data_IF_539480693640
#
_entry.id   IF_539480693640
#
_cell.length_a   1.000
_cell.length_b   1.000
_cell.length_c   1.000
_cell.angle_alpha   90.00
_cell.angle_beta   90.00
_cell.angle_gamma   90.00
#
_symmetry.space_group_name_H-M   'P 1'
#
loop_
_entity.id
_entity.type
_entity.pdbx_description
1 polymer ?
#
# COMPACT_ATOMS: atom_id res chain seq x y z
N UNK A 1 -14.66 -81.59 -20.92
CA UNK A 1 -13.12 -81.07 -20.32
C UNK A 1 -12.97 -79.72 -21.37
N UNK A 2 -13.19 -78.40 -21.32
CA UNK A 2 -13.63 -77.56 -21.96
C UNK A 2 -12.37 -76.78 -22.29
N UNK A 3 -11.27 -75.98 -22.95
CA UNK A 3 -10.21 -75.27 -22.98
C UNK A 3 -10.21 -73.98 -22.32
N UNK A 4 -8.98 -73.63 -21.80
CA UNK A 4 -8.98 -72.11 -20.96
C UNK A 4 -9.32 -71.49 -21.88
N UNK A 5 -9.80 -70.04 -21.15
CA UNK A 5 -9.89 -68.59 -21.45
C UNK A 5 -8.61 -67.98 -21.52
N UNK A 6 -8.94 -66.91 -22.58
CA UNK A 6 -8.28 -65.76 -23.53
C UNK A 6 -8.44 -64.88 -22.43
N UNK A 7 -7.27 -64.63 -22.23
CA UNK A 7 -7.20 -63.00 -20.81
C UNK A 7 -6.81 -61.73 -22.21
N UNK A 8 -7.87 -60.92 -22.51
CA UNK A 8 -7.57 -59.89 -23.66
C UNK A 8 -6.79 -58.66 -22.67
N UNK A 9 -5.29 -58.47 -22.99
CA UNK A 9 -4.73 -57.04 -22.34
C UNK A 9 -5.04 -55.59 -23.15
N UNK A 10 -5.90 -55.52 -22.74
CA UNK A 10 -6.21 -53.64 -22.77
C UNK A 10 -4.90 -53.09 -22.91
N UNK A 11 -4.73 -52.46 -23.92
CA UNK A 11 -3.36 -51.36 -24.16
C UNK A 11 -3.98 -50.08 -23.45
N UNK A 12 -3.69 -49.33 -23.05
CA UNK A 12 -4.04 -47.70 -22.59
C UNK A 12 -2.51 -47.06 -23.67
N UNK A 13 -3.18 -46.55 -24.72
CA UNK A 13 -2.68 -44.85 -25.31
C UNK A 13 -2.50 -44.07 -24.27
N UNK A 14 -1.16 -43.72 -23.86
CA UNK A 14 -1.03 -42.55 -23.36
C UNK A 14 -0.83 -41.66 -24.48
N UNK A 15 -1.76 -40.56 -24.68
CA UNK A 15 -1.28 -39.63 -25.38
C UNK A 15 -0.20 -38.64 -24.90
N UNK A 16 0.76 -38.13 -25.47
CA UNK A 16 1.61 -37.33 -24.86
C UNK A 16 1.52 -36.01 -25.28
N UNK A 17 1.20 -35.43 -24.14
CA UNK A 17 0.85 -33.71 -24.94
C UNK A 17 2.01 -33.29 -24.93
N UNK A 18 2.97 -32.86 -25.90
CA UNK A 18 3.56 -31.71 -25.97
C UNK A 18 3.35 -30.33 -26.13
N UNK A 19 4.29 -30.51 -23.95
CA UNK A 19 4.47 -28.73 -23.83
C UNK A 19 4.86 -27.43 -24.97
N UNK A 20 4.61 -26.97 -25.46
CA UNK A 20 4.91 -25.48 -26.03
C UNK A 20 6.33 -25.15 -25.46
N UNK A 21 7.31 -25.09 -26.48
CA UNK A 21 8.19 -24.45 -25.57
C UNK A 21 8.13 -22.92 -24.95
N UNK A 22 8.93 -22.73 -23.85
CA UNK A 22 8.51 -21.46 -23.65
C UNK A 22 9.28 -20.56 -24.22
N UNK A 23 8.03 -18.93 -24.58
CA UNK A 23 8.47 -17.88 -25.15
C UNK A 23 9.95 -17.41 -25.00
N UNK A 24 10.77 -16.65 -26.02
CA UNK A 24 12.73 -16.57 -25.78
C UNK A 24 12.55 -15.26 -25.32
N UNK A 25 13.23 -15.69 -23.55
CA UNK A 25 13.60 -15.04 -22.55
C UNK A 25 14.60 -13.84 -23.39
N UNK A 26 13.60 -12.61 -23.63
CA UNK A 26 14.93 -11.51 -23.59
C UNK A 26 16.10 -11.42 -22.92
N UNK A 27 17.02 -11.90 -23.28
CA UNK A 27 18.57 -11.95 -22.31
C UNK A 27 18.25 -10.39 -21.69
N UNK A 28 18.90 -10.22 -20.40
CA UNK A 28 18.77 -8.83 -19.80
C UNK A 28 19.73 -8.68 -20.45
N UNK A 29 20.07 -7.04 -20.60
CA UNK A 29 20.47 -6.32 -21.09
C UNK A 29 22.05 -5.68 -20.29
N UNK A 30 23.58 -5.78 -20.50
CA UNK A 30 24.10 -5.60 -19.25
C UNK A 30 23.97 -4.36 -18.81
N UNK A 31 24.00 -4.15 -17.06
CA UNK A 31 23.68 -3.22 -16.48
C UNK A 31 25.16 -2.27 -16.62
N UNK A 32 24.23 -1.01 -17.12
CA UNK A 32 25.32 -0.18 -17.70
C UNK A 32 25.04 0.55 -15.84
N UNK A 33 25.83 0.41 -15.10
CA UNK A 33 26.28 1.59 -14.14
C UNK A 33 26.69 2.64 -14.58
N UNK A 34 26.01 3.50 -15.73
CA UNK A 34 26.27 5.10 -15.72
C UNK A 34 25.58 5.66 -14.70
N UNK A 35 26.59 6.71 -14.24
CA UNK A 35 25.85 7.29 -13.16
C UNK A 35 25.06 8.35 -14.14
N UNK A 36 23.43 7.92 -13.73
CA UNK A 36 22.66 9.02 -14.29
C UNK A 36 22.91 9.89 -13.57
N UNK A 37 22.29 11.57 -14.68
CA UNK A 37 22.62 12.23 -14.51
C UNK A 37 21.47 12.90 -13.38
N UNK A 38 21.95 14.01 -12.54
CA UNK A 38 20.57 14.27 -11.72
C UNK A 38 19.75 14.56 -12.04
N UNK A 39 18.38 14.44 -11.86
CA UNK A 39 17.10 14.78 -12.76
C UNK A 39 16.78 16.32 -11.48
N UNK A 40 16.92 17.07 -12.28
CA UNK A 40 16.73 18.83 -11.31
C UNK A 40 14.94 18.79 -11.09
N UNK A 41 13.97 19.40 -10.24
CA UNK A 41 12.85 20.12 -10.83
C UNK A 41 12.59 20.96 -11.06
N UNK A 42 11.41 20.94 -12.20
CA UNK A 42 11.15 22.08 -13.33
C UNK A 42 9.65 22.79 -13.10
N UNK A 43 9.62 23.51 -13.66
CA UNK A 43 7.94 23.74 -14.00
C UNK A 43 7.43 23.14 -15.02
N UNK A 44 5.97 22.45 -14.70
CA UNK A 44 5.33 21.62 -15.46
C UNK A 44 5.38 22.49 -17.38
N UNK A 45 6.09 21.92 -18.35
CA UNK A 45 6.08 21.97 -19.21
C UNK A 45 4.92 22.54 -20.17
N UNK A 46 4.47 23.30 -20.86
CA UNK A 46 3.10 23.34 -21.62
C UNK A 46 2.70 21.99 -22.27
N UNK A 47 3.78 21.29 -22.90
CA UNK A 47 3.67 20.53 -23.85
C UNK A 47 3.26 18.76 -22.55
N UNK A 48 4.20 19.33 -21.80
CA UNK A 48 3.54 17.75 -20.58
C UNK A 48 2.11 17.88 -20.45
N UNK A 49 1.93 19.32 -19.85
CA UNK A 49 0.79 19.85 -19.19
C UNK A 49 -0.38 19.06 -20.15
N UNK A 50 -0.34 19.68 -21.40
CA UNK A 50 -1.29 19.24 -22.78
C UNK A 50 -1.24 17.84 -22.66
N UNK A 51 -0.19 17.08 -23.09
CA UNK A 51 -0.30 15.35 -23.36
C UNK A 51 -0.95 14.72 -21.96
N UNK A 52 -0.61 15.21 -21.18
CA UNK A 52 -1.73 14.45 -19.56
C UNK A 52 -2.29 15.22 -19.13
N UNK A 53 -2.70 15.79 -19.82
CA UNK A 53 -4.38 17.23 -19.13
C UNK A 53 -4.14 17.21 -17.99
N UNK A 54 -3.05 17.54 -17.76
CA UNK A 54 -2.76 17.90 -16.01
C UNK A 54 -3.29 19.31 -15.20
N UNK A 55 -3.99 19.19 -14.43
CA UNK A 55 -4.63 20.19 -14.10
C UNK A 55 -3.94 21.08 -13.22
N UNK A 56 -4.02 22.29 -13.19
CA UNK A 56 -3.23 23.58 -12.67
C UNK A 56 -2.55 23.25 -11.15
N UNK A 57 -3.38 22.68 -10.81
CA UNK A 57 -2.53 21.97 -8.91
C UNK A 57 -1.00 21.54 -9.43
N UNK A 58 -0.79 20.67 -10.41
CA UNK A 58 0.90 20.34 -10.78
C UNK A 58 1.50 21.52 -11.08
N UNK A 59 2.54 22.16 -10.10
CA UNK A 59 3.13 23.15 -10.65
C UNK A 59 4.82 22.77 -10.78
N UNK A 60 5.32 21.68 -10.10
CA UNK A 60 6.67 21.26 -10.20
C UNK A 60 6.35 19.49 -10.94
N UNK A 61 7.45 19.38 -11.71
CA UNK A 61 7.46 18.46 -12.70
C UNK A 61 9.09 18.01 -12.85
N UNK A 62 9.44 16.40 -13.18
CA UNK A 62 10.60 16.08 -13.35
C UNK A 62 9.71 14.86 -14.33
N UNK A 63 10.48 14.82 -15.86
CA UNK A 63 10.59 13.23 -16.55
C UNK A 63 11.49 11.88 -16.11
N UNK A 64 10.79 10.98 -15.86
CA UNK A 64 11.83 9.77 -16.30
C UNK A 64 11.15 8.85 -16.97
N UNK A 65 12.14 8.57 -18.02
CA UNK A 65 11.38 8.04 -19.46
C UNK A 65 10.12 8.36 -20.08
N UNK A 66 9.68 9.58 -20.16
CA UNK A 66 8.61 10.05 -20.70
C UNK A 66 7.37 9.65 -19.85
N UNK A 67 7.82 9.16 -18.47
CA UNK A 67 6.82 9.46 -17.33
C UNK A 67 6.56 10.71 -16.54
N UNK A 68 5.75 11.55 -16.44
CA UNK A 68 6.06 13.36 -15.32
C UNK A 68 5.56 12.30 -14.24
N UNK A 69 6.52 12.62 -13.36
CA UNK A 69 6.49 13.00 -11.88
C UNK A 69 5.75 14.32 -11.37
N UNK A 70 5.00 14.90 -10.43
CA UNK A 70 4.73 15.97 -10.56
C UNK A 70 4.31 15.73 -9.14
N UNK A 71 4.26 17.52 -9.08
CA UNK A 71 3.84 18.01 -7.95
C UNK A 71 3.35 19.38 -7.63
N UNK A 72 2.48 19.43 -6.20
CA UNK A 72 2.05 20.93 -6.39
C UNK A 72 3.08 21.70 -5.80
N UNK A 73 2.85 23.34 -6.19
CA UNK A 73 4.17 24.54 -5.54
C UNK A 73 4.52 24.25 -4.27
N UNK A 74 3.49 23.58 -3.47
CA UNK A 74 4.08 23.30 -1.75
C UNK A 74 4.97 21.77 -1.76
N UNK A 75 5.24 21.20 -2.71
CA UNK A 75 6.22 19.98 -2.46
C UNK A 75 7.50 20.39 -2.88
N UNK A 76 8.27 19.66 -1.68
CA UNK A 76 9.70 19.99 -1.51
C UNK A 76 10.31 19.63 -3.19
N UNK A 77 11.13 20.38 -3.45
CA UNK A 77 12.24 19.97 -4.77
C UNK A 77 12.99 18.55 -4.45
N UNK A 78 13.59 18.43 -2.72
CA UNK A 78 14.01 17.39 -2.83
C UNK A 78 12.87 15.85 -2.84
N UNK A 79 11.67 16.00 -2.40
CA UNK A 79 10.96 14.67 -2.35
C UNK A 79 10.41 14.36 -4.17
N UNK A 80 10.38 15.39 -4.70
CA UNK A 80 10.24 15.25 -6.50
C UNK A 80 11.21 14.59 -6.77
N UNK A 81 12.66 15.01 -6.77
CA UNK A 81 13.70 14.35 -6.72
C UNK A 81 13.97 12.96 -6.49
N UNK A 82 13.69 12.77 -4.99
CA UNK A 82 13.62 11.34 -4.64
C UNK A 82 12.40 9.93 -5.30
N UNK A 83 11.33 10.68 -5.52
CA UNK A 83 10.63 10.09 -6.23
C UNK A 83 11.27 9.26 -7.41
N UNK A 84 11.95 10.57 -8.32
CA UNK A 84 12.42 10.28 -9.71
C UNK A 84 13.40 9.70 -9.52
N UNK A 85 14.25 9.54 -8.72
CA UNK A 85 15.31 8.67 -8.34
C UNK A 85 14.45 7.38 -7.84
N UNK A 86 13.62 7.08 -7.15
CA UNK A 86 13.35 5.69 -7.16
C UNK A 86 12.49 4.87 -8.40
N UNK A 87 12.15 5.58 -8.71
CA UNK A 87 11.58 5.15 -10.39
C UNK A 87 12.46 4.99 -11.27
N UNK A 88 13.50 5.46 -11.46
CA UNK A 88 14.75 5.06 -12.13
C UNK A 88 15.59 3.50 -11.28
N UNK A 89 15.78 3.75 -10.36
CA UNK A 89 16.10 2.36 -9.60
C UNK A 89 15.29 1.32 -9.49
N UNK A 90 14.16 1.26 -9.99
CA UNK A 90 13.01 0.35 -10.02
C UNK A 90 13.11 0.44 -11.21
N UNK A 91 12.76 0.63 -12.66
CA UNK A 91 12.28 0.43 -13.43
C UNK A 91 13.53 1.83 -14.49
N UNK A 92 14.38 2.14 -14.20
CA UNK A 92 15.35 2.71 -15.64
C UNK A 92 16.06 2.05 -16.46
N UNK A 93 15.98 0.42 -15.75
CA UNK A 93 16.31 -0.43 -16.96
C UNK A 93 15.06 -0.81 -18.02
N UNK A 94 14.04 -0.40 -17.56
CA UNK A 94 12.88 -1.12 -18.32
C UNK A 94 11.84 0.02 -19.11
N UNK A 95 12.73 0.77 -20.10
CA UNK A 95 12.10 2.05 -20.88
C UNK A 95 10.86 1.66 -21.61
N UNK A 96 11.03 0.23 -21.92
CA UNK A 96 9.50 -0.15 -22.35
C UNK A 96 8.53 0.20 -21.18
N UNK A 97 8.19 -0.35 -20.18
CA UNK A 97 7.42 -0.42 -19.13
C UNK A 97 7.15 1.45 -18.66
N UNK A 98 8.46 2.16 -18.62
CA UNK A 98 8.24 3.70 -18.24
C UNK A 98 7.27 4.30 -19.69
N UNK A 99 7.68 3.99 -20.84
CA UNK A 99 6.62 4.45 -22.05
C UNK A 99 5.44 3.99 -22.13
N UNK A 100 5.11 2.91 -21.79
CA UNK A 100 3.92 2.19 -22.10
C UNK A 100 2.96 2.68 -20.69
N UNK A 101 3.21 2.93 -19.35
CA UNK A 101 2.48 3.95 -18.45
C UNK A 101 2.71 5.76 -19.15
N UNK A 102 3.88 5.73 -19.53
CA UNK A 102 3.33 7.52 -19.97
C UNK A 102 2.44 7.27 -21.30
N UNK A 103 2.33 6.67 -22.18
CA UNK A 103 1.29 6.43 -23.12
C UNK A 103 0.27 6.03 -22.76
N UNK A 104 -0.39 5.51 -21.71
CA UNK A 104 -1.31 5.48 -20.75
C UNK A 104 -1.97 6.61 -20.04
N UNK A 105 -1.00 7.43 -20.19
CA UNK A 105 -1.74 8.60 -19.57
C UNK A 105 -1.14 8.96 -17.81
N UNK A 106 -0.28 7.80 -17.72
CA UNK A 106 -0.21 8.04 -16.04
C UNK A 106 0.99 8.62 -15.44
N UNK A 107 0.76 9.62 -14.68
CA UNK A 107 1.60 10.01 -14.15
C UNK A 107 1.77 9.63 -12.52
N UNK A 108 3.07 9.85 -11.84
CA UNK A 108 3.06 10.13 -10.36
C UNK A 108 3.21 11.30 -9.42
N UNK A 109 2.10 11.40 -9.18
CA UNK A 109 1.74 12.77 -8.64
C UNK A 109 2.39 12.01 -6.76
N UNK A 110 3.23 13.28 -6.32
CA UNK A 110 3.54 13.87 -5.01
C UNK A 110 3.03 14.43 -4.33
N UNK A 111 2.34 14.39 -3.32
CA UNK A 111 2.16 15.05 -2.32
C UNK A 111 2.84 15.87 -1.36
N UNK A 112 2.57 16.71 -1.50
CA UNK A 112 3.25 17.89 -0.02
C UNK A 112 3.12 16.78 0.94
N UNK A 113 3.63 17.29 2.04
CA UNK A 113 3.80 16.60 3.43
C UNK A 113 1.93 17.44 4.35
N UNK A 114 1.53 18.53 3.64
CA UNK A 114 0.41 19.17 4.53
C UNK A 114 -0.81 18.75 3.09
N UNK A 115 -0.50 18.32 2.66
CA UNK A 115 -1.36 17.40 1.05
C UNK A 115 -2.17 16.14 1.22
N UNK A 116 -2.97 15.94 1.00
CA UNK A 116 -3.64 14.24 1.48
C UNK A 116 -4.58 13.94 0.10
N UNK A 117 -4.47 13.14 0.15
CA UNK A 117 -5.09 12.02 -0.73
C UNK A 117 -5.96 12.56 -1.68
N UNK A 118 -7.21 13.08 -1.14
CA UNK A 118 -8.07 13.72 -1.78
C UNK A 118 -7.81 15.24 -2.42
N UNK A 119 -6.80 15.67 -2.36
CA UNK A 119 -6.40 17.15 -2.34
C UNK A 119 -5.89 16.64 -3.90
N UNK A 120 -5.13 15.53 -4.27
CA UNK A 120 -4.64 15.40 -5.49
C UNK A 120 -5.70 15.17 -6.50
N UNK A 121 -5.54 16.06 -7.74
CA UNK A 121 -7.17 16.09 -8.91
C UNK A 121 -7.57 15.04 -9.26
N UNK A 122 -6.84 13.94 -9.84
CA UNK A 122 -7.27 12.55 -9.94
C UNK A 122 -7.80 11.60 -8.66
N UNK A 123 -8.19 11.70 -7.64
CA UNK A 123 -8.63 11.01 -6.10
C UNK A 123 -9.50 12.60 -5.54
N UNK A 124 -9.88 13.40 -6.07
CA UNK A 124 -10.87 14.68 -5.40
C UNK A 124 -12.20 13.98 -5.20
N UNK A 125 -12.58 13.41 -6.01
CA UNK A 125 -14.28 12.58 -6.05
C UNK A 125 -14.00 11.51 -5.13
N UNK A 126 -13.16 10.91 -4.42
CA UNK A 126 -13.07 10.23 -3.27
C UNK A 126 -13.99 10.66 -2.25
N UNK A 127 -15.10 10.13 -1.75
CA UNK A 127 -16.11 10.23 -0.14
C UNK A 127 -15.76 9.80 0.69
N UNK A 128 -15.81 9.77 1.91
CA UNK A 128 -15.89 10.91 2.50
C UNK A 128 -14.35 11.69 2.54
N UNK A 129 -13.92 12.79 2.46
CA UNK A 129 -12.70 12.92 2.65
C UNK A 129 -11.35 12.66 3.83
N UNK A 130 -12.31 13.15 4.64
CA UNK A 130 -11.50 12.55 5.93
C UNK A 130 -11.46 10.74 6.13
N UNK A 131 -11.71 9.97 5.07
CA UNK A 131 -11.77 8.66 5.61
C UNK A 131 -10.65 8.24 4.42
N UNK A 132 -10.94 8.69 2.96
CA UNK A 132 -9.75 9.00 2.43
C UNK A 132 -8.74 9.61 2.45
N UNK A 133 -8.50 11.04 2.99
CA UNK A 133 -7.46 11.60 3.58
C UNK A 133 -6.40 10.61 4.50
N UNK A 134 -6.82 9.98 5.53
CA UNK A 134 -6.39 8.95 6.23
C UNK A 134 -6.28 7.29 5.94
N UNK A 135 -6.95 6.60 4.65
CA UNK A 135 -6.85 5.72 4.38
C UNK A 135 -6.09 5.65 3.63
N UNK A 136 -5.01 6.49 2.90
CA UNK A 136 -3.96 6.44 2.23
C UNK A 136 -3.09 7.54 1.94
N UNK A 137 -2.02 7.38 2.01
CA UNK A 137 -0.83 8.15 1.92
C UNK A 137 -0.25 8.05 0.36
N UNK A 138 -0.91 6.97 -0.57
CA UNK A 138 -0.59 6.75 -2.08
C UNK A 138 -1.75 6.47 -2.12
N UNK A 139 -2.15 6.02 -3.45
CA UNK A 139 -2.95 5.19 -4.10
C UNK A 139 -1.95 4.71 -5.83
N UNK A 140 -2.28 3.38 -6.08
CA UNK A 140 -2.21 3.18 -7.53
C UNK A 140 -2.76 3.85 -8.63
N UNK A 141 -2.23 3.43 -10.03
CA UNK A 141 -3.01 4.33 -11.14
C UNK A 141 -3.93 2.87 -11.30
N UNK A 142 -5.10 3.10 -12.07
CA UNK A 142 -5.99 2.63 -12.62
C UNK A 142 -6.23 3.49 -13.89
N UNK A 143 -7.39 2.31 -15.03
CA UNK A 143 -7.57 2.89 -16.14
C UNK A 143 -8.65 4.28 -15.77
N UNK A 144 -9.30 4.26 -14.92
CA UNK A 144 -9.97 5.71 -14.68
C UNK A 144 -9.57 6.48 -13.83
N UNK A 145 -8.16 6.62 -13.06
CA UNK A 145 -7.44 7.18 -12.16
C UNK A 145 -5.91 7.15 -12.66
N UNK A 146 -5.84 7.46 -13.06
CA UNK A 146 -4.30 6.98 -14.38
C UNK A 146 -3.04 8.48 -13.36
N UNK A 147 -3.42 8.35 -11.53
CA UNK A 147 -2.10 8.97 -11.05
C UNK A 147 -1.93 8.06 -10.44
N UNK A 148 -0.80 7.68 -9.71
CA UNK A 148 -0.21 6.99 -9.15
C UNK A 148 0.36 7.67 -7.77
N UNK A 149 0.41 7.93 -6.54
CA UNK A 149 0.17 8.41 -5.81
C UNK A 149 1.28 8.41 -4.52
N UNK A 150 2.29 9.17 -3.89
CA UNK A 150 2.80 8.85 -2.49
C UNK A 150 3.03 10.27 -2.09
N UNK A 151 3.36 10.14 -0.91
CA UNK A 151 4.24 11.58 0.54
C UNK A 151 5.05 12.06 0.29
N UNK A 152 5.07 13.61 0.38
CA UNK A 152 6.54 13.57 0.53
C UNK A 152 7.26 13.01 2.30
N UNK A 153 6.28 13.19 3.37
CA UNK A 153 6.50 12.60 4.60
C UNK A 153 7.61 11.18 4.14
N UNK A 154 6.77 10.39 3.58
CA UNK A 154 6.83 8.94 3.20
C UNK A 154 7.82 8.88 2.34
N UNK A 155 8.59 9.17 1.65
CA UNK A 155 9.73 8.96 0.76
C UNK A 155 11.23 9.73 1.46
N UNK A 156 10.89 11.04 2.20
CA UNK A 156 12.03 11.32 2.92
C UNK A 156 12.20 11.25 4.43
N UNK A 157 11.22 10.46 4.76
CA UNK A 157 11.07 9.71 6.50
C UNK A 157 10.75 11.23 7.50
N UNK A 158 9.96 12.06 7.09
CA UNK A 158 9.26 13.46 7.59
C UNK A 158 8.98 12.31 9.51
N UNK A 159 9.48 13.57 10.14
CA UNK A 159 8.75 13.13 11.73
C UNK A 159 7.15 13.02 11.63
N UNK A 160 6.75 12.07 12.00
CA UNK A 160 4.77 11.68 12.22
C UNK A 160 4.37 11.12 11.06
N UNK A 161 5.57 10.48 9.75
CA UNK A 161 4.86 9.51 8.88
C UNK A 161 4.13 8.51 8.93
N UNK A 162 3.19 8.20 8.88
CA UNK A 162 1.94 7.00 9.26
C UNK A 162 2.62 5.66 8.71
N UNK A 163 3.54 5.38 7.77
CA UNK A 163 4.41 4.74 7.65
C UNK A 163 6.19 4.41 7.40
N UNK A 164 6.50 4.44 8.48
CA UNK A 164 7.89 4.40 8.51
C UNK A 164 8.68 3.59 8.36
N UNK A 165 8.57 2.21 8.17
CA UNK A 165 8.97 1.10 8.26
C UNK A 165 9.21 0.94 7.02
N UNK A 166 8.44 1.15 5.61
CA UNK A 166 8.37 1.48 4.39
C UNK A 166 8.20 2.82 3.58
N UNK A 167 8.02 2.49 2.10
CA UNK A 167 7.65 3.39 1.03
C UNK A 167 6.48 3.03 0.22
N UNK A 168 5.32 3.52 0.77
CA UNK A 168 4.28 3.37 -0.13
C UNK A 168 4.14 3.52 -1.45
N UNK A 169 4.86 4.81 -1.81
CA UNK A 169 5.02 4.97 -3.16
C UNK A 169 5.64 3.49 -4.19
N UNK A 170 6.70 2.98 -3.50
CA UNK A 170 6.90 1.31 -4.04
C UNK A 170 5.71 0.44 -4.20
N UNK A 171 4.91 0.28 -3.03
CA UNK A 171 3.98 -0.13 -3.27
C UNK A 171 2.80 0.00 -4.65
N UNK A 172 2.63 1.65 -4.78
CA UNK A 172 1.56 2.21 -5.48
C UNK A 172 2.32 1.87 -6.46
N UNK A 173 3.34 2.25 -6.90
CA UNK A 173 4.17 2.53 -8.42
C UNK A 173 3.78 0.87 -8.87
N UNK A 174 3.98 -0.46 -8.08
CA UNK A 174 4.13 -1.84 -8.33
C UNK A 174 2.68 -1.95 -8.75
N UNK A 175 1.56 -1.33 -8.23
CA UNK A 175 0.22 -1.70 -9.12
C UNK A 175 -0.09 -0.84 -10.43
N UNK A 176 0.78 -0.09 -10.87
CA UNK A 176 1.06 1.16 -11.55
C UNK A 176 1.78 0.32 -12.92
N UNK A 177 3.05 -0.52 -12.27
CA UNK A 177 3.83 -1.08 -13.62
C UNK A 177 2.83 -1.81 -13.97
N UNK A 178 2.28 -3.08 -12.67
CA UNK A 178 1.62 -3.89 -13.80
C UNK A 178 0.25 -3.58 -14.27
N UNK A 179 -0.37 -2.51 -14.27
CA UNK A 179 -2.16 -2.58 -14.78
C UNK A 179 -2.33 -1.64 -15.61
N UNK A 180 -1.00 -0.98 -15.82
CA UNK A 180 -1.02 0.11 -16.41
C UNK A 180 0.58 -0.03 -17.73
N UNK A 181 1.61 -0.84 -17.01
CA UNK A 181 2.74 -1.18 -17.66
C UNK A 181 2.48 -2.29 -19.19
N UNK A 182 2.45 -3.24 -18.08
CA UNK A 182 3.00 -4.72 -18.30
C UNK A 182 1.41 -4.86 -18.89
N UNK A 183 -0.02 -4.78 -18.76
CA UNK A 183 -0.75 -5.02 -19.18
C UNK A 183 -0.94 -4.72 -20.52
N UNK A 184 0.08 -3.75 -21.20
CA UNK A 184 0.57 -3.48 -22.65
C UNK A 184 1.71 -3.77 -23.13
N UNK A 185 2.54 -4.18 -22.38
CA UNK A 185 4.43 -4.71 -22.75
C UNK A 185 4.09 -6.04 -22.52
N UNK A 186 3.86 -7.29 -22.00
CA UNK A 186 3.41 -8.25 -21.65
C UNK A 186 1.70 -8.78 -21.46
N UNK A 187 0.69 -8.97 -22.34
CA UNK A 187 -0.34 -9.03 -21.81
C UNK A 187 -1.09 -10.70 -21.41
N UNK A 188 0.34 -11.24 -21.54
CA UNK A 188 0.18 -12.69 -20.49
C UNK A 188 0.52 -12.45 -19.23
N UNK A 189 0.89 -11.23 -18.42
CA UNK A 189 1.52 -10.98 -17.14
C UNK A 189 0.40 -11.58 -16.21
N UNK A 190 -0.43 -10.83 -16.14
CA UNK A 190 -1.63 -10.73 -15.17
C UNK A 190 -2.39 -12.36 -15.11
N UNK A 191 -2.00 -13.09 -16.02
CA UNK A 191 -2.62 -14.57 -16.18
C UNK A 191 -1.57 -15.48 -15.21
N UNK A 192 -0.40 -15.30 -15.52
CA UNK A 192 0.64 -15.90 -14.75
C UNK A 192 0.32 -15.37 -13.57
N UNK A 193 0.51 -14.43 -13.34
CA UNK A 193 0.28 -13.62 -11.76
C UNK A 193 -1.20 -14.43 -10.92
N UNK A 194 -1.62 -14.45 -11.58
CA UNK A 194 -2.96 -14.95 -11.20
C UNK A 194 -2.46 -15.87 -10.87
N UNK A 195 -2.35 -17.29 -11.56
CA UNK A 195 -2.06 -18.92 -11.12
C UNK A 195 -0.76 -18.55 -9.81
N UNK A 196 0.28 -18.23 -10.14
CA UNK A 196 0.99 -17.78 -8.95
C UNK A 196 0.57 -17.68 -8.18
N UNK A 197 -0.73 -16.26 -7.42
CA UNK A 197 -0.97 -16.24 -6.39
C UNK A 197 -1.73 -17.39 -5.64
N UNK A 198 -3.31 -17.57 -6.66
CA UNK A 198 -3.64 -18.80 -6.21
C UNK A 198 -3.27 -20.23 -5.95
N UNK A 199 -1.98 -20.61 -5.95
CA UNK A 199 -0.94 -21.46 -6.08
C UNK A 199 -0.25 -20.88 -4.40
N UNK A 200 -0.55 -19.60 -4.19
CA UNK A 200 0.37 -19.52 -3.22
C UNK A 200 -0.51 -19.39 -2.24
N UNK A 201 -1.67 -18.88 -2.34
CA UNK A 201 -2.94 -19.34 -1.51
C UNK A 201 -3.43 -20.78 -0.85
N UNK A 202 -3.89 -21.42 -1.88
CA UNK A 202 -3.74 -22.63 -1.89
C UNK A 202 -2.35 -23.68 -0.74
N UNK A 203 -1.14 -22.97 -0.86
CA UNK A 203 -0.07 -23.59 -0.20
C UNK A 203 -0.39 -22.80 1.23
N UNK A 204 -1.07 -21.68 1.61
CA UNK A 204 -1.51 -21.48 2.78
C UNK A 204 0.07 -20.43 2.80
N UNK A 205 0.70 -20.21 2.19
CA UNK A 205 1.49 -18.68 2.45
C UNK A 205 0.82 -17.37 1.96
N UNK A 206 1.63 -16.58 2.86
CA UNK A 206 1.27 -14.88 3.30
C UNK A 206 -0.22 -14.79 3.94
N UNK A 207 -0.62 -16.26 4.83
CA UNK A 207 -2.15 -16.42 5.92
C UNK A 207 -2.10 -15.41 6.72
N UNK A 208 -3.21 -14.66 6.40
CA UNK A 208 -3.23 -13.47 7.25
C UNK A 208 -2.92 -12.48 6.93
N UNK A 209 -1.52 -11.80 6.36
CA UNK A 209 -1.27 -10.84 5.63
C UNK A 209 -2.14 -10.06 4.59
N UNK A 210 -1.51 -8.91 4.14
CA UNK A 210 -2.50 -8.19 3.34
C UNK A 210 -2.30 -8.57 2.11
N UNK A 211 -0.96 -9.23 1.91
CA UNK A 211 -0.62 -9.87 0.56
C UNK A 211 -1.27 -11.03 0.31
N UNK A 212 -2.90 -11.49 1.20
CA UNK A 212 -3.47 -12.94 1.08
C UNK A 212 -4.65 -11.95 0.80
N UNK A 213 -5.09 -10.56 0.40
CA UNK A 213 -6.48 -9.65 0.39
C UNK A 213 -7.14 -10.25 -1.22
N UNK A 214 -5.81 -10.02 -2.50
CA UNK A 214 -6.13 -10.58 -3.54
C UNK A 214 -5.04 -10.23 -4.34
N UNK A 215 -4.54 -10.29 -5.69
CA UNK A 215 -3.96 -10.88 -6.27
C UNK A 215 -2.84 -9.00 -6.70
N UNK A 216 -3.96 -8.49 -6.83
CA UNK A 216 -3.09 -7.07 -7.09
C UNK A 216 -1.88 -6.44 -5.77
N UNK A 217 -2.81 -6.73 -4.69
CA UNK A 217 -1.97 -6.51 -2.87
C UNK A 217 -0.68 -7.50 -2.86
N UNK A 218 -1.01 -8.54 -3.53
CA UNK A 218 0.19 -9.56 -3.64
C UNK A 218 1.07 -9.42 -4.35
N UNK A 219 1.13 -9.03 -6.19
CA UNK A 219 1.87 -8.19 -6.58
C UNK A 219 2.73 -7.18 -5.99
N UNK A 220 1.87 -6.25 -5.30
CA UNK A 220 2.60 -4.93 -4.69
C UNK A 220 3.57 -5.45 -3.41
N UNK A 221 2.49 -6.12 -2.83
CA UNK A 221 3.28 -6.55 -1.15
C UNK A 221 4.92 -7.24 -1.64
N UNK A 222 4.97 -7.97 -2.86
CA UNK A 222 5.89 -8.68 -3.32
C UNK A 222 6.96 -7.38 -3.85
N UNK A 223 6.75 -6.79 -4.79
CA UNK A 223 7.64 -6.03 -5.42
C UNK A 223 7.88 -5.27 -3.96
N UNK A 224 7.60 -4.69 -3.09
CA UNK A 224 8.20 -4.27 -1.81
C UNK A 224 8.94 -4.93 -1.16
N UNK A 225 8.72 -6.35 -0.85
CA UNK A 225 9.72 -7.15 -0.33
C UNK A 225 10.81 -7.74 -1.62
N UNK A 226 11.11 -7.34 -2.66
CA UNK A 226 11.58 -7.64 -3.82
C UNK A 226 12.66 -6.42 -3.75
N UNK A 227 12.42 -5.16 -3.46
CA UNK A 227 13.06 -3.61 -2.94
C UNK A 227 13.66 -4.24 -0.92
N UNK A 228 13.43 -4.92 -0.60
CA UNK A 228 13.80 -4.81 1.04
C UNK A 228 12.79 -3.56 1.64
N UNK A 229 11.35 -3.15 1.36
CA UNK A 229 10.80 -2.26 1.73
C UNK A 229 9.28 -2.58 2.19
N UNK A 230 9.20 -4.01 2.76
CA UNK A 230 8.31 -4.85 3.25
C UNK A 230 8.12 -4.18 4.74
N UNK A 231 7.01 -3.75 5.66
CA UNK A 231 7.09 -4.04 6.77
C UNK A 231 7.06 -5.17 7.32
N UNK A 232 7.76 -5.60 8.44
CA UNK A 232 7.88 -6.93 9.42
C UNK A 232 7.28 -7.45 10.37
N UNK A 233 6.41 -8.17 10.63
CA UNK A 233 6.01 -8.83 12.06
C UNK A 233 5.36 -7.67 12.54
N UNK A 234 4.44 -7.40 12.19
CA UNK A 234 2.87 -6.51 12.70
C UNK A 234 1.95 -6.83 11.93
N UNK A 235 0.53 -6.44 11.79
CA UNK A 235 -0.94 -6.70 12.01
C UNK A 235 -1.09 -7.24 10.75
N UNK A 236 -0.38 -6.93 9.58
CA UNK A 236 -0.31 -6.96 8.16
C UNK A 236 0.56 -7.22 7.77
N UNK A 237 1.70 -7.46 8.04
CA UNK A 237 3.08 -8.22 7.54
C UNK A 237 3.65 -9.41 8.49
N UNK A 238 4.07 -10.40 7.55
CA UNK A 238 4.89 -11.17 8.35
C UNK A 238 6.33 -11.26 8.01
N UNK A 239 7.11 -11.94 8.04
CA UNK A 239 8.92 -12.17 8.23
C UNK A 239 9.40 -11.90 7.29
N UNK A 240 8.70 -12.55 6.04
CA UNK A 240 9.07 -12.05 4.69
C UNK A 240 9.27 -10.67 4.70
N UNK A 241 10.42 -9.94 4.75
CA UNK A 241 10.46 -8.82 4.39
C UNK A 241 11.88 -8.19 3.31
N UNK A 242 12.22 -9.79 2.75
CA UNK A 242 13.48 -9.23 1.93
C UNK A 242 13.55 -10.00 0.60
N UNK A 243 14.04 -9.71 0.08
CA UNK A 243 14.18 -10.55 -1.51
C UNK A 243 14.54 -11.68 -1.17
N UNK A 244 15.69 -11.79 -0.57
CA UNK A 244 16.49 -13.07 0.03
C UNK A 244 15.48 -14.22 0.70
N UNK A 245 14.63 -13.67 1.51
CA UNK A 245 13.48 -14.55 2.25
C UNK A 245 12.16 -14.85 1.02
N UNK A 246 11.69 -13.61 0.52
CA UNK A 246 10.94 -13.86 -0.85
C UNK A 246 11.48 -15.13 -1.37
N UNK A 247 12.90 -15.17 -2.22
CA UNK A 247 13.08 -16.23 -3.20
C UNK A 247 13.01 -17.49 -2.46
N UNK A 248 13.68 -17.94 -1.24
CA UNK A 248 13.16 -18.85 -0.82
C UNK A 248 11.34 -19.30 -0.02
N UNK A 249 10.76 -18.52 0.02
CA UNK A 249 9.25 -18.90 1.33
C UNK A 249 8.42 -18.80 -0.50
N UNK A 250 8.64 -18.08 -1.29
CA UNK A 250 7.82 -18.14 -2.63
C UNK A 250 8.83 -17.78 -3.60
N UNK A 251 9.01 -18.53 -4.13
CA UNK A 251 10.08 -18.84 -5.42
C UNK A 251 9.27 -18.45 -6.81
N UNK A 252 8.00 -18.82 -6.64
CA UNK A 252 7.37 -18.41 -7.67
C UNK A 252 6.89 -16.93 -8.23
N UNK A 253 6.83 -16.20 -7.10
CA UNK A 253 6.28 -15.02 -7.31
C UNK A 253 7.74 -13.71 -7.38
N UNK A 254 8.70 -14.89 -7.05
CA UNK A 254 9.89 -13.81 -6.96
C UNK A 254 10.48 -14.26 -8.15
N UNK A 255 10.20 -15.20 -9.09
CA UNK A 255 10.90 -15.31 -10.33
C UNK A 255 9.42 -14.59 -11.18
N UNK A 256 9.06 -13.90 -11.12
CA UNK A 256 8.25 -12.64 -12.04
C UNK A 256 8.60 -11.61 -11.51
N UNK A 257 9.09 -11.29 -10.09
CA UNK A 257 9.80 -10.24 -9.76
C UNK A 257 11.06 -9.64 -10.50
N UNK A 258 12.06 -11.06 -10.93
CA UNK A 258 13.19 -10.71 -10.87
C UNK A 258 13.31 -10.94 -12.80
N UNK A 259 11.77 -11.55 -13.64
CA UNK A 259 11.12 -10.84 -14.88
C UNK A 259 11.18 -9.84 -14.99
N UNK A 260 10.47 -8.75 -14.34
CA UNK A 260 10.30 -7.62 -14.37
C UNK A 260 11.22 -6.44 -14.29
N UNK A 261 11.99 -7.48 -12.56
CA UNK A 261 12.79 -5.83 -12.01
C UNK A 261 14.33 -6.22 -12.37
N UNK A 262 14.70 -7.40 -12.77
CA UNK A 262 15.61 -8.22 -12.91
C UNK A 262 16.18 -8.28 -11.80
N UNK A 263 18.01 -9.32 -11.62
CA UNK A 263 18.00 -9.18 -9.81
C UNK A 263 19.71 -8.18 -9.63
N UNK A 264 19.45 -6.73 -9.86
CA UNK A 264 20.25 -6.02 -9.49
C UNK A 264 20.54 -5.82 -8.28
N UNK A 265 21.89 -5.24 -7.92
CA UNK A 265 22.23 -5.52 -6.25
C UNK A 265 21.24 -4.35 -5.83
N UNK A 266 20.77 -3.18 -6.00
CA UNK A 266 19.97 -2.31 -5.63
C UNK A 266 19.39 -3.03 -4.88
N UNK A 267 18.67 -2.34 -3.33
CA UNK A 267 17.66 -2.18 -2.14
C UNK A 267 17.35 -0.87 -1.70
N UNK A 268 16.19 -1.07 -1.66
CA UNK A 268 15.56 -0.08 -1.08
C UNK A 268 16.53 0.27 0.32
N UNK A 269 16.87 1.30 0.97
CA UNK A 269 17.34 2.27 2.22
C UNK A 269 16.47 3.21 1.94
N UNK A 270 16.10 3.94 3.71
CA UNK A 270 15.95 4.93 3.84
C UNK A 270 16.89 6.48 3.23
N UNK A 271 16.90 7.48 3.17
CA UNK A 271 17.55 8.39 2.43
C UNK A 271 18.35 8.69 3.64
N UNK A 272 18.42 8.67 5.19
CA UNK A 272 19.28 8.86 5.97
C UNK A 272 20.31 7.68 5.97
N UNK A 273 20.15 6.58 5.66
CA UNK A 273 21.16 5.67 5.53
C UNK A 273 22.36 5.39 4.55
N UNK A 274 21.70 5.72 3.37
CA UNK A 274 22.63 5.96 1.75
C UNK A 274 23.65 6.62 2.01
N UNK A 275 24.60 6.48 0.67
CA UNK A 275 25.73 6.53 0.58
C UNK A 275 25.33 8.18 0.01
N UNK A 276 26.51 8.84 0.17
CA UNK A 276 26.40 10.56 -0.90
C UNK A 276 26.17 9.98 -2.14
N UNK A 277 26.85 9.37 -2.43
CA UNK A 277 26.46 8.90 -4.02
C UNK A 277 24.97 8.61 -4.17
N UNK A 278 23.83 7.80 -3.70
CA UNK A 278 22.93 7.88 -3.68
C UNK A 278 21.72 8.82 -2.84
N UNK A 279 22.31 9.65 -2.84
CA UNK A 279 21.93 11.20 -2.35
C UNK A 279 22.18 12.27 -3.00
N UNK A 280 23.08 12.21 -3.95
CA UNK A 280 23.29 12.91 -4.81
C UNK A 280 21.94 14.25 -5.53
N UNK A 281 20.86 13.74 -5.79
CA UNK A 281 19.28 14.41 -5.87
C UNK A 281 19.08 14.95 -4.54
N UNK A 282 19.23 14.77 -3.70
CA UNK A 282 19.02 15.30 -2.65
C UNK A 282 20.07 16.36 -1.95
N UNK A 283 20.70 16.99 -2.70
CA UNK A 283 21.43 18.18 -2.04
C UNK A 283 20.69 19.13 -1.71
N UNK A 284 21.48 19.89 -0.32
CA UNK A 284 20.32 20.67 0.23
C UNK A 284 19.67 20.40 1.51
N UNK A 285 19.06 18.70 0.85
CA UNK A 285 18.20 18.12 1.95
C UNK A 285 18.85 18.09 3.59
N UNK A 286 18.03 18.69 4.38
CA UNK A 286 18.17 18.50 5.86
C UNK A 286 17.53 18.27 6.52
N UNK A 287 16.79 16.61 7.21
CA UNK A 287 15.90 16.08 7.52
C UNK A 287 15.41 16.85 9.34
N UNK A 288 17.00 17.00 9.87
CA UNK A 288 16.61 18.02 10.69
C UNK A 288 15.70 19.39 10.77
N UNK A 289 15.46 19.14 9.74
CA UNK A 289 14.48 20.87 9.51
C UNK A 289 13.32 20.35 8.88
N UNK A 290 12.99 18.76 8.09
CA UNK A 290 11.61 18.92 7.95
C UNK A 290 10.72 19.18 8.87
N UNK A 291 9.38 19.50 8.30
CA UNK A 291 8.27 19.34 8.90
C UNK A 291 7.76 18.06 9.71
N UNK A 292 6.69 18.30 10.53
CA UNK A 292 5.99 16.85 11.15
C UNK A 292 4.58 16.83 10.45
N UNK A 293 4.95 15.59 10.01
CA UNK A 293 3.41 15.08 9.43
C UNK A 293 2.19 15.96 9.95
N UNK A 294 1.25 15.68 9.67
CA UNK A 294 0.03 15.96 10.87
C UNK A 294 -1.12 15.36 10.11
N UNK A 295 -1.74 14.39 10.08
CA UNK A 295 -3.52 14.47 9.66
C UNK A 295 -4.24 15.63 9.77
N UNK A 296 -4.85 15.75 8.55
CA UNK A 296 -6.11 16.64 8.31
C UNK A 296 -6.96 17.03 9.67
N UNK A 297 -7.23 18.49 10.34
CA UNK A 297 -8.36 18.68 11.29
C UNK A 297 -9.67 18.20 10.83
N UNK A 298 -10.06 18.04 10.94
CA UNK A 298 -11.52 17.28 10.69
C UNK A 298 -12.40 17.61 12.15
N UNK A 299 -13.65 17.90 11.87
CA UNK A 299 -14.77 18.69 12.97
C UNK A 299 -15.65 17.30 13.18
N UNK A 300 -15.72 17.16 14.46
CA UNK A 300 -16.56 15.46 14.74
C UNK A 300 -17.75 15.38 14.66
N UNK A 301 -18.28 14.80 13.62
CA UNK A 301 -19.93 15.10 13.24
C UNK A 301 -20.66 14.64 14.11
N UNK A 302 -21.75 15.00 14.23
CA UNK A 302 -22.77 14.45 15.22
C UNK A 302 -23.12 13.06 15.68
N UNK A 303 -23.17 12.03 14.59
CA UNK A 303 -22.93 10.60 14.66
C UNK A 303 -21.95 10.19 13.80
N UNK A 304 -21.06 10.55 14.35
CA UNK A 304 -19.28 9.40 13.77
C UNK A 304 -19.83 8.06 13.49
N UNK A 305 -18.98 7.42 12.83
CA UNK A 305 -19.24 6.55 12.15
C UNK A 305 -18.03 5.24 12.31
N UNK A 306 -17.38 4.54 12.79
CA UNK A 306 -16.02 3.76 13.25
C UNK A 306 -16.66 2.73 12.29
N UNK A 307 -15.75 2.31 11.25
CA UNK A 307 -15.16 0.71 11.25
C UNK A 307 -14.04 -0.06 12.14
N UNK A 308 -14.28 -0.70 12.60
CA UNK A 308 -13.67 -1.85 13.71
C UNK A 308 -12.84 -3.06 13.10
N UNK A 309 -11.80 -3.17 12.26
CA UNK A 309 -11.37 -4.30 11.78
C UNK A 309 -10.41 -4.96 12.31
N UNK A 310 -10.67 -6.36 12.42
CA UNK A 310 -10.19 -7.46 12.89
C UNK A 310 -9.73 -8.89 12.40
N UNK A 311 -8.87 -9.57 12.61
CA UNK A 311 -8.51 -11.04 11.68
C UNK A 311 -10.03 -11.64 11.09
N UNK A 312 -10.97 -11.64 12.38
CA UNK A 312 -12.62 -11.99 11.89
C UNK A 312 -13.34 -11.35 10.84
N UNK A 313 -12.97 -10.39 10.70
CA UNK A 313 -14.04 -9.37 9.81
C UNK A 313 -13.85 -7.71 10.46
N UNK A 314 -15.27 -7.13 9.77
CA UNK A 314 -15.01 -5.83 9.97
C UNK A 314 -16.51 -5.42 10.60
N UNK A 315 -16.90 -4.84 11.85
CA UNK A 315 -17.78 -4.34 12.17
C UNK A 315 -17.91 -3.08 12.34
N UNK A 316 -19.14 -2.24 11.87
CA UNK A 316 -19.47 -0.78 11.66
C UNK A 316 -20.54 -0.06 12.51
N UNK A 317 -20.16 0.86 13.54
CA UNK A 317 -20.68 1.61 14.92
C UNK A 317 -20.82 2.91 14.09
N UNK A 318 -22.46 3.25 14.41
CA UNK A 318 -22.80 4.87 14.67
C UNK A 318 -22.60 5.20 16.00
N UNK A 319 -21.71 6.13 16.20
CA UNK A 319 -21.45 6.40 17.92
C UNK A 319 -22.19 7.93 18.19
N UNK A 320 -22.85 8.12 19.37
CA UNK A 320 -23.22 9.20 19.92
C UNK A 320 -23.19 9.16 21.32
N UNK A 321 -22.61 10.39 21.66
CA UNK A 321 -22.59 10.95 23.26
C UNK A 321 -22.74 12.39 23.30
N UNK A 322 -23.27 12.39 24.71
CA UNK A 322 -23.49 13.59 25.09
C UNK A 322 -22.77 15.02 25.46
N UNK A 323 -21.60 13.89 26.23
CA UNK A 323 -19.95 14.28 25.98
C UNK A 323 -19.45 14.76 24.87
N UNK A 324 -19.42 15.48 24.02
CA UNK A 324 -18.79 15.81 22.63
C UNK A 324 -17.37 16.14 23.01
N UNK A 325 -17.03 16.04 23.70
CA UNK A 325 -15.40 16.02 24.06
C UNK A 325 -14.99 14.72 24.36
N UNK A 326 -15.44 13.83 25.02
CA UNK A 326 -14.77 12.54 25.07
C UNK A 326 -14.77 11.43 23.83
N UNK A 327 -16.34 12.20 22.99
CA UNK A 327 -16.48 11.43 21.74
C UNK A 327 -15.19 12.13 20.59
N UNK A 328 -14.98 13.61 20.60
CA UNK A 328 -13.69 14.46 20.28
C UNK A 328 -12.48 13.81 20.60
N UNK A 329 -12.14 13.30 21.37
CA UNK A 329 -11.23 12.48 22.40
C UNK A 329 -10.84 11.66 21.96
N UNK A 330 -11.43 10.29 21.41
CA UNK A 330 -11.85 9.36 21.44
C UNK A 330 -11.71 9.08 19.69
N UNK A 331 -11.99 10.11 18.63
CA UNK A 331 -11.49 9.66 17.57
C UNK A 331 -10.58 10.42 17.05
N UNK A 332 -10.18 11.42 17.73
CA UNK A 332 -8.87 12.00 17.56
C UNK A 332 -7.67 11.02 18.01
N UNK A 333 -7.69 9.79 19.43
CA UNK A 333 -6.72 9.26 19.28
C UNK A 333 -6.98 7.65 18.15
N UNK A 334 -7.86 7.67 17.70
CA UNK A 334 -8.31 6.69 16.73
C UNK A 334 -8.10 7.04 15.38
N UNK A 335 -7.94 8.15 14.88
CA UNK A 335 -7.38 9.03 14.38
C UNK A 335 -5.64 8.75 14.40
N UNK A 336 -5.09 8.91 14.91
CA UNK A 336 -3.68 8.85 15.23
C UNK A 336 -3.19 7.61 15.24
N UNK A 337 -3.88 6.52 15.43
CA UNK A 337 -3.98 5.13 15.19
C UNK A 337 -3.71 4.24 16.78
N UNK A 338 -4.33 5.53 17.65
CA UNK A 338 -4.18 4.54 18.56
C UNK A 338 -4.04 2.70 19.30
N UNK A 339 -5.19 2.61 18.37
CA UNK A 339 -6.02 1.33 18.20
C UNK A 339 -5.34 0.28 17.84
N UNK A 340 -4.40 0.80 16.42
CA UNK A 340 -4.18 -0.25 15.16
C UNK A 340 -2.84 -1.22 15.78
N UNK A 341 -2.92 -1.97 16.17
CA UNK A 341 -2.85 -3.83 16.47
C UNK A 341 -2.72 -3.58 18.09
N UNK A 342 -3.74 -2.72 19.08
CA UNK A 342 -4.67 -2.68 20.17
C UNK A 342 -5.42 -3.98 20.08
N UNK A 343 -6.19 -4.05 20.88
CA UNK A 343 -7.21 -5.29 21.49
C UNK A 343 -8.32 -4.32 21.83
N UNK A 344 -9.99 -4.74 21.51
CA UNK A 344 -11.10 -4.95 21.93
C UNK A 344 -11.83 -6.02 22.87
N UNK A 345 -12.31 -5.68 23.69
CA UNK A 345 -13.37 -7.06 24.23
C UNK A 345 -14.71 -6.66 24.71
N UNK A 346 -15.30 -7.57 24.07
CA UNK A 346 -17.31 -7.41 24.26
C UNK A 346 -17.96 -7.96 25.47
N UNK A 347 -17.92 -7.81 26.57
CA UNK A 347 -19.51 -7.82 27.13
C UNK A 347 -20.49 -7.16 27.92
N UNK A 348 -21.52 -8.04 28.02
CA UNK A 348 -22.89 -7.15 28.99
C UNK A 348 -22.95 -6.43 28.10
N UNK A 349 -23.12 -6.04 26.70
CA UNK A 349 -23.25 -4.52 25.50
C UNK A 349 -22.04 -3.62 26.10
N UNK A 350 -21.04 -3.91 26.49
CA UNK A 350 -20.05 -3.10 26.56
C UNK A 350 -18.92 -3.15 25.57
N UNK A 351 -18.24 -2.69 24.80
CA UNK A 351 -17.19 -2.49 24.27
C UNK A 351 -15.92 -2.05 24.88
N UNK A 352 -14.92 -2.03 25.26
CA UNK A 352 -13.52 -2.19 25.91
C UNK A 352 -12.98 -1.85 24.76
N UNK A 353 -12.11 -1.35 24.90
CA UNK A 353 -10.64 -0.95 23.67
C UNK A 353 -9.63 -0.81 24.64
N UNK A 354 -8.72 -1.02 24.14
CA UNK A 354 -7.47 -0.65 24.66
C UNK A 354 -6.36 -0.25 23.27
N UNK A 355 -5.33 0.60 23.79
CA UNK A 355 -4.64 0.93 22.54
C UNK A 355 -3.57 -0.31 22.31
N UNK A 356 -2.68 -0.17 21.24
CA UNK A 356 -1.20 -0.64 21.02
C UNK A 356 -0.58 0.35 21.96
N UNK A 357 0.66 -0.63 22.56
CA UNK A 357 1.67 0.15 22.76
C UNK A 357 2.75 1.18 22.29
N UNK A 358 2.15 1.24 20.80
CA UNK A 358 2.76 2.17 19.84
C UNK A 358 2.13 2.37 18.70
N UNK A 359 2.00 3.85 18.05
CA UNK A 359 1.22 4.50 17.22
C UNK A 359 1.63 3.26 15.61
N UNK A 360 1.21 3.45 14.81
CA UNK A 360 1.58 2.83 13.18
C UNK A 360 2.53 3.69 13.19
N UNK A 361 3.31 5.13 13.52
CA UNK A 361 4.40 5.88 13.10
C UNK A 361 5.37 5.18 14.08
N UNK A 362 4.95 4.48 15.10
CA UNK A 362 6.31 3.91 16.08
C UNK A 362 6.41 5.04 17.28
N UNK A 363 5.54 6.05 17.64
CA UNK A 363 5.64 6.98 18.72
C UNK A 363 5.11 5.87 19.70
N UNK A 364 5.22 6.12 21.20
CA UNK A 364 4.73 5.32 22.19
C UNK A 364 3.18 6.39 22.53
N UNK A 365 2.27 5.10 22.79
CA UNK A 365 0.76 5.92 23.14
C UNK A 365 1.14 6.02 24.53
N UNK A 366 0.44 7.59 25.08
CA UNK A 366 1.13 7.66 26.27
C UNK A 366 0.13 6.87 27.06
N UNK A 367 1.08 7.24 28.60
CA UNK A 367 0.37 5.94 29.74
C UNK A 367 -1.09 6.74 30.41
N UNK A 368 -1.84 5.85 30.38
CA UNK A 368 -3.01 5.84 30.59
C UNK A 368 -4.29 6.77 29.74
N UNK A 369 -3.56 6.75 28.35
CA UNK A 369 -4.55 7.22 27.29
C UNK A 369 -5.16 5.78 26.42
N UNK A 370 -6.00 6.19 25.47
CA UNK A 370 -6.24 4.76 24.91
C UNK A 370 -6.87 3.81 25.32
N UNK A 371 -7.65 3.80 26.34
CA UNK A 371 -8.56 3.27 26.88
C UNK A 371 -9.56 3.77 27.11
N UNK A 372 -10.45 3.13 26.05
CA UNK A 372 -12.11 3.01 25.73
C UNK A 372 -13.23 2.52 26.33
N UNK A 373 -14.32 2.88 26.69
CA UNK A 373 -15.46 2.09 27.27
C UNK A 373 -17.14 2.71 26.13
N UNK A 374 -17.35 1.85 25.15
CA UNK A 374 -18.57 2.05 24.35
C UNK A 374 -19.60 1.32 24.58
N UNK A 375 -20.76 1.56 24.95
CA UNK A 375 -21.43 0.95 25.55
C UNK A 375 -23.17 0.75 24.08
N UNK A 376 -23.29 -0.48 23.88
CA UNK A 376 -24.02 -0.49 22.74
C UNK A 376 -25.49 -0.16 23.31
N UNK A 377 -26.39 0.55 22.24
CA UNK A 377 -27.97 0.75 22.35
C UNK A 377 -27.89 1.75 23.29
N UNK A 378 -27.40 1.19 24.81
CA UNK A 378 -28.23 2.62 25.81
C UNK A 378 -26.95 2.63 26.91
N UNK A 379 -26.41 4.13 26.47
CA UNK A 379 -25.21 4.62 27.54
C UNK A 379 -25.09 5.35 28.46
N UNK A 380 -25.00 5.41 29.65
CA UNK A 380 -24.92 6.65 30.34
C UNK A 380 -24.95 8.61 29.61
N UNK A 381 -25.22 9.08 30.29
CA UNK A 381 -24.89 10.50 29.99
C UNK A 381 -23.45 10.88 29.64
N UNK A 382 -22.72 10.66 30.19
CA UNK A 382 -21.26 10.74 30.27
C UNK A 382 -20.41 9.81 29.58
N UNK A 383 -21.02 8.45 28.66
CA UNK A 383 -20.52 8.37 28.31
C UNK A 383 -20.63 8.00 26.24
N UNK A 384 -19.51 7.34 25.95
CA UNK A 384 -20.06 6.68 24.41
C UNK A 384 -20.89 5.76 24.29
N UNK A 385 -22.01 6.21 23.56
CA UNK A 385 -22.96 4.94 22.74
C UNK A 385 -22.55 4.67 21.36
N UNK A 386 -22.45 3.22 20.85
CA UNK A 386 -22.77 2.92 19.91
C UNK A 386 -23.85 1.83 19.47
N UNK A 387 -24.17 2.39 17.97
CA UNK A 387 -25.16 1.35 17.40
C UNK A 387 -24.91 1.04 15.82
N UNK A 388 -24.61 -0.47 16.75
CA UNK A 388 -24.19 -1.34 15.15
C UNK A 388 -24.80 -1.13 14.27
N UNK A 389 -24.62 -0.65 12.63
CA UNK A 389 -24.61 -0.03 11.11
C UNK A 389 -24.71 -1.33 10.27
N UNK A 390 -23.36 -1.93 10.15
CA UNK A 390 -23.42 -2.83 9.36
C UNK A 390 -22.84 -4.26 10.27
N UNK A 391 -22.59 -5.31 9.91
CA UNK A 391 -21.71 -6.60 10.54
C UNK A 391 -22.23 -7.04 11.52
N UNK A 392 -23.73 -6.89 12.20
CA UNK A 392 -24.67 -7.60 13.28
C UNK A 392 -23.96 -8.70 13.21
N UNK A 393 -24.27 -9.31 12.44
CA UNK A 393 -23.62 -10.96 12.18
C UNK A 393 -22.89 -11.25 12.66
N UNK A 394 -21.81 -10.77 12.35
CA UNK A 394 -20.01 -10.72 12.06
C UNK A 394 -19.91 -10.13 13.38
N UNK A 395 -20.47 -9.33 14.38
CA UNK A 395 -20.14 -8.54 15.48
C UNK A 395 -20.14 -10.08 16.70
N UNK A 396 -21.08 -11.23 16.94
CA UNK A 396 -20.76 -12.17 17.92
C UNK A 396 -19.56 -13.17 17.30
N UNK A 397 -18.96 -13.54 16.20
CA UNK A 397 -17.74 -13.95 15.45
C UNK A 397 -16.75 -13.25 15.67
N UNK A 398 -16.76 -12.01 15.54
CA UNK A 398 -15.38 -11.21 15.89
C UNK A 398 -15.00 -11.18 17.36
N UNK A 399 -16.22 -10.83 18.07
CA UNK A 399 -16.08 -11.30 20.01
C UNK A 399 -16.08 -12.36 20.32
N UNK A 400 -16.32 -13.31 19.44
CA UNK A 400 -16.30 -14.53 20.07
C UNK A 400 -15.07 -15.71 20.94
N UNK A 401 -14.40 -14.69 20.95
CA UNK A 401 -12.85 -14.86 21.64
C UNK A 401 -12.52 -13.81 23.03
N UNK A 402 -13.78 -13.32 22.88
CA UNK A 402 -13.72 -12.39 24.29
C UNK A 402 -12.38 -11.40 24.01
N UNK A 403 -11.65 -11.16 23.16
CA UNK A 403 -10.81 -10.46 23.41
C UNK A 403 -10.26 -10.25 21.33
N UNK A 404 -10.61 -9.46 20.90
CA UNK A 404 -10.35 -9.51 19.20
C UNK A 404 -9.08 -8.29 19.07
N UNK A 405 -7.84 -8.63 18.05
CA UNK A 405 -6.69 -7.82 17.82
C UNK A 405 -7.39 -6.57 16.80
N UNK A 406 -7.14 -5.47 17.09
CA UNK A 406 -7.74 -4.38 16.54
C UNK A 406 -7.01 -4.27 15.26
N UNK A 407 -7.41 -3.99 13.65
CA UNK A 407 -6.55 -3.47 12.48
C UNK A 407 -6.42 -2.44 12.16
N UNK A 408 -7.60 -2.04 12.94
CA UNK A 408 -7.74 -0.63 12.42
C UNK A 408 -9.24 0.24 12.30
N UNK A 409 -9.37 1.43 13.14
CA UNK A 409 -10.25 2.21 13.58
C UNK A 409 -10.92 3.14 12.85
N UNK A 410 -11.53 3.44 11.82
CA UNK A 410 -11.58 4.66 11.05
C UNK A 410 -13.18 4.62 10.09
N UNK A 411 -13.45 5.91 10.53
CA UNK A 411 -14.44 6.69 9.68
C UNK A 411 -15.06 8.36 10.73
N UNK A 412 -15.02 8.95 9.55
CA UNK A 412 -16.17 10.24 9.96
C UNK A 412 -17.14 10.16 8.39
N UNK A 413 -18.32 9.96 8.81
CA UNK A 413 -19.24 10.49 7.48
C UNK A 413 -18.83 11.67 6.63
#
# INVERSE_FOLDING_TARGET
>A
MKPPLLLTALALLATAHAAEPPAPVLAPAPALASVQPVLKPTPVPPEVREQFKLAPFYQKHIGVGGLPIVGSAKLSDAALAECAWLVVQMLGHRPDLLAAMAKNGVRFAVMAHDEYTTDVPEHAHLKPPVYWDRRARGLGATPTALAVSAAEENLLSFPGDPYPREVIGIHEFAHAIHEMGLSKVDPTFDKRLKATYEKAMAAGLWKGTYAAVNRAEYWAEMVQVWFDNNAANDALHNDINTRDKLKTYDSDVSALCAEVFTELPWRYTKPATRTPADRAHLDGFDLAKAPHFRWRAAATPERPRISFDCAAGSVEFELTSTARDRLTQFLAQAHDGYFSGGSAEFSDGVLKIAPAERTPSGAPVPAGEGHWTIHLEKAPADAISAKVVKGARYMPKILSDKTARVQRIVRQN
#
